data_IF_429649160009
#
_entry.id   IF_429649160009
#
_cell.length_a   1.000
_cell.length_b   1.000
_cell.length_c   1.000
_cell.angle_alpha   90.00
_cell.angle_beta   90.00
_cell.angle_gamma   90.00
#
_symmetry.space_group_name_H-M   'P 1'
#
loop_
_entity.id
_entity.type
_entity.pdbx_description
1 polymer ?
#
# COMPACT_ATOMS: atom_id res chain seq x y z
N UNK A 1 -24.83 -19.33 3.32
CA UNK A 1 -24.24 -18.87 2.42
C UNK A 1 -23.20 -17.68 2.20
N UNK A 2 -23.88 -16.55 2.41
CA UNK A 2 -23.13 -14.74 2.94
C UNK A 2 -22.02 -15.29 4.17
N UNK A 3 -22.34 -16.10 5.34
CA UNK A 3 -21.22 -16.00 6.15
C UNK A 3 -20.02 -16.55 5.67
N UNK A 4 -20.53 -17.71 5.13
CA UNK A 4 -18.78 -18.61 4.25
C UNK A 4 -18.26 -17.83 3.30
N UNK A 5 -18.98 -17.03 2.22
CA UNK A 5 -18.03 -16.05 1.11
C UNK A 5 -17.28 -14.83 2.18
N UNK A 6 -17.80 -14.57 2.96
CA UNK A 6 -17.06 -13.69 3.92
C UNK A 6 -15.96 -14.40 4.83
N UNK A 7 -16.05 -15.50 5.21
CA UNK A 7 -14.83 -16.28 6.20
C UNK A 7 -14.09 -16.54 4.82
N UNK A 8 -14.08 -16.86 3.68
CA UNK A 8 -13.11 -17.03 2.83
C UNK A 8 -12.47 -15.68 2.41
N UNK A 9 -13.34 -14.78 2.57
CA UNK A 9 -12.43 -13.13 1.58
C UNK A 9 -11.70 -12.61 2.90
N UNK A 10 -11.87 -12.78 4.46
CA UNK A 10 -11.25 -12.61 5.08
C UNK A 10 -9.96 -13.35 5.43
N UNK A 11 -10.01 -15.28 4.99
CA UNK A 11 -8.55 -16.16 5.33
C UNK A 11 -7.86 -15.44 3.65
N UNK A 12 -8.68 -15.24 2.87
CA UNK A 12 -7.73 -15.27 1.37
C UNK A 12 -7.17 -13.75 1.53
N UNK A 13 -7.52 -12.79 2.08
CA UNK A 13 -7.27 -11.06 2.58
C UNK A 13 -5.76 -11.84 3.30
N UNK A 14 -6.26 -12.33 4.45
CA UNK A 14 -4.56 -12.45 5.26
C UNK A 14 -3.85 -13.06 4.72
N UNK A 15 -4.08 -14.15 3.78
CA UNK A 15 -3.54 -14.82 3.62
C UNK A 15 -2.32 -13.70 2.42
N UNK A 16 -3.04 -13.13 1.68
CA UNK A 16 -2.52 -12.66 0.53
C UNK A 16 -1.48 -10.92 1.02
N UNK A 17 -1.99 -10.64 2.32
CA UNK A 17 -1.36 -9.48 3.93
C UNK A 17 -0.14 -10.01 4.05
N UNK A 18 0.34 -11.33 4.17
CA UNK A 18 0.84 -11.99 4.77
C UNK A 18 2.03 -12.50 3.75
N UNK A 19 1.29 -12.74 2.41
CA UNK A 19 2.69 -12.91 1.33
C UNK A 19 3.08 -11.37 1.07
N UNK A 20 2.63 -10.54 1.11
CA UNK A 20 2.68 -9.63 0.32
C UNK A 20 3.86 -8.20 1.27
N UNK A 21 3.62 -8.49 2.31
CA UNK A 21 4.55 -8.17 3.42
C UNK A 21 6.01 -8.91 3.71
N UNK A 22 5.75 -10.23 3.43
CA UNK A 22 6.99 -10.94 3.70
C UNK A 22 7.67 -11.28 2.66
N UNK A 23 6.97 -11.09 1.09
CA UNK A 23 7.91 -11.42 -0.05
C UNK A 23 8.46 -10.57 -0.24
N UNK A 24 9.06 -9.32 0.13
CA UNK A 24 10.01 -7.96 -0.66
C UNK A 24 11.15 -7.80 0.39
N UNK A 25 10.93 -8.22 1.31
CA UNK A 25 11.87 -7.03 2.58
C UNK A 25 12.29 -8.11 4.08
N UNK A 26 12.12 -9.35 3.97
CA UNK A 26 11.93 -10.70 5.27
C UNK A 26 14.08 -10.58 4.88
N UNK A 27 14.73 -10.08 5.79
CA UNK A 27 16.22 -10.79 5.33
C UNK A 27 15.60 -12.29 5.30
N UNK A 28 16.27 -13.34 4.49
CA UNK A 28 16.58 -14.59 4.26
C UNK A 28 16.87 -15.32 5.64
N UNK A 29 17.35 -14.47 7.16
CA UNK A 29 17.67 -15.11 8.26
C UNK A 29 16.92 -14.45 8.96
N UNK A 30 15.96 -13.80 8.40
CA UNK A 30 14.81 -13.89 9.43
C UNK A 30 13.79 -14.94 9.57
N UNK A 31 12.80 -15.16 10.77
CA UNK A 31 11.98 -16.39 11.18
C UNK A 31 11.13 -16.12 9.90
N UNK A 32 10.50 -14.69 9.97
CA UNK A 32 9.50 -14.36 8.43
C UNK A 32 9.85 -15.01 7.08
N UNK A 33 11.09 -14.50 7.20
CA UNK A 33 12.23 -15.07 5.79
C UNK A 33 12.05 -16.44 5.45
N UNK A 34 12.98 -17.18 6.50
CA UNK A 34 12.75 -18.53 6.64
C UNK A 34 11.37 -19.55 6.76
N UNK A 35 10.08 -18.81 6.99
CA UNK A 35 8.68 -19.20 6.57
C UNK A 35 7.74 -19.13 5.37
N UNK A 36 9.10 -17.72 5.09
CA UNK A 36 8.62 -17.75 3.61
C UNK A 36 9.15 -18.53 2.48
N UNK A 37 11.00 -18.96 2.68
CA UNK A 37 10.98 -19.51 1.88
C UNK A 37 10.57 -21.40 1.98
N UNK A 38 9.94 -21.89 3.36
CA UNK A 38 9.68 -22.81 3.41
C UNK A 38 8.53 -23.22 3.09
N UNK A 39 7.55 -22.04 3.46
CA UNK A 39 6.41 -22.17 2.59
C UNK A 39 5.86 -21.98 1.12
N UNK A 40 6.72 -20.92 1.10
CA UNK A 40 6.14 -20.42 -0.75
C UNK A 40 7.04 -21.08 -1.62
N UNK A 41 8.79 -20.78 -1.65
CA UNK A 41 9.45 -21.57 -2.33
C UNK A 41 9.71 -22.67 -2.83
N UNK A 42 9.31 -23.71 -1.51
CA UNK A 42 9.38 -25.14 -1.81
C UNK A 42 8.58 -25.82 -2.44
N UNK A 43 7.18 -24.77 -2.08
CA UNK A 43 5.45 -25.62 -2.67
C UNK A 43 5.41 -24.75 -4.41
N UNK A 44 5.87 -25.81 -5.45
CA UNK A 44 5.67 -25.41 -6.25
C UNK A 44 4.32 -24.57 -6.75
N UNK A 45 2.94 -25.38 -6.02
CA UNK A 45 1.76 -24.58 -6.85
C UNK A 45 2.23 -23.78 -6.23
N UNK A 46 1.83 -23.82 -4.36
CA UNK A 46 1.59 -21.76 -4.14
C UNK A 46 2.64 -20.92 -4.72
N UNK A 47 3.72 -21.49 -4.87
CA UNK A 47 5.29 -20.57 -5.57
C UNK A 47 3.68 -20.46 -7.36
N UNK A 48 3.40 -21.11 -7.58
CA UNK A 48 3.01 -21.16 -9.24
C UNK A 48 1.91 -20.04 -9.24
N UNK A 49 1.04 -19.91 -8.23
CA UNK A 49 -0.51 -18.95 -7.65
C UNK A 49 0.18 -18.00 -7.69
N UNK A 50 1.45 -17.34 -7.00
CA UNK A 50 1.67 -16.18 -6.25
C UNK A 50 2.14 -15.81 -7.54
N UNK A 51 3.12 -16.56 -8.25
CA UNK A 51 3.75 -16.03 -9.31
C UNK A 51 2.88 -15.56 -10.16
N UNK A 52 1.16 -16.31 -10.73
CA UNK A 52 0.79 -15.84 -11.72
C UNK A 52 -0.07 -14.79 -10.86
N UNK A 53 -0.37 -14.75 -9.67
CA UNK A 53 -1.28 -13.61 -8.85
C UNK A 53 -0.72 -11.63 -8.82
N UNK A 54 0.77 -12.30 -8.37
CA UNK A 54 1.66 -11.10 -8.41
C UNK A 54 2.67 -10.64 -9.14
N UNK A 55 3.20 -11.28 -9.88
CA UNK A 55 3.83 -10.89 -11.14
C UNK A 55 3.77 -11.69 -12.88
N UNK A 56 2.64 -11.85 -12.77
CA UNK A 56 1.78 -11.79 -14.39
C UNK A 56 0.69 -10.64 -14.17
N UNK A 57 0.56 -10.07 -15.49
CA UNK A 57 -0.71 -9.37 -15.66
C UNK A 57 -2.48 -10.31 -15.22
N UNK A 58 -2.87 -9.99 -14.79
CA UNK A 58 -4.31 -10.78 -14.46
C UNK A 58 -5.54 -9.87 -13.88
N UNK A 59 -6.31 -9.97 -13.92
CA UNK A 59 -7.60 -9.07 -13.06
C UNK A 59 -8.30 -9.44 -12.14
N UNK A 60 -7.74 -10.99 -11.40
CA UNK A 60 -8.24 -11.46 -10.49
C UNK A 60 -8.00 -10.53 -9.04
N UNK A 61 -6.72 -9.83 -8.41
CA UNK A 61 -6.60 -9.04 -7.42
C UNK A 61 -7.39 -7.69 -7.99
N UNK A 62 -7.80 -7.09 -8.85
CA UNK A 62 -8.82 -5.95 -8.84
C UNK A 62 -10.23 -6.09 -9.30
N UNK A 63 -10.82 -7.51 -9.21
CA UNK A 63 -12.07 -8.05 -8.92
C UNK A 63 -12.54 -8.20 -7.90
N UNK A 64 -10.99 -8.99 -6.33
CA UNK A 64 -11.10 -9.09 -5.47
C UNK A 64 -11.26 -7.98 -5.07
N UNK A 65 -10.32 -6.76 -5.34
CA UNK A 65 -10.42 -5.07 -4.25
C UNK A 65 -11.89 -4.49 -4.53
N UNK A 66 -12.07 -4.59 -5.63
CA UNK A 66 -14.12 -4.14 -5.91
C UNK A 66 -14.82 -5.07 -5.22
N UNK A 67 -15.26 -6.38 -5.52
CA UNK A 67 -15.80 -6.96 -4.53
C UNK A 67 -15.85 -6.87 -3.01
N UNK A 68 -14.39 -6.33 -2.76
CA UNK A 68 -13.92 -6.49 -1.04
C UNK A 68 -15.17 -4.90 -0.79
N UNK A 69 -14.65 -3.75 -1.70
CA UNK A 69 -15.59 -2.49 -1.71
C UNK A 69 -16.60 -2.54 -2.11
N UNK A 70 -17.78 -3.34 -2.63
CA UNK A 70 -19.30 -3.44 -2.97
C UNK A 70 -19.86 -4.33 -2.03
N UNK A 71 -19.17 -5.38 -1.73
CA UNK A 71 -19.22 -6.27 -0.36
C UNK A 71 -19.12 -5.72 1.10
N UNK A 72 -18.51 -5.42 1.05
CA UNK A 72 -17.93 -4.31 2.44
C UNK A 72 -19.27 -3.11 2.99
N UNK A 73 -19.19 -2.69 1.70
CA UNK A 73 -20.95 -1.49 1.84
C UNK A 73 -22.28 -2.10 1.99
N UNK A 74 -22.07 -3.09 1.21
CA UNK A 74 -23.29 -3.94 1.26
C UNK A 74 -23.97 -4.80 2.92
N UNK A 75 -22.60 -4.77 3.44
CA UNK A 75 -23.02 -5.47 5.05
C UNK A 75 -22.87 -4.60 5.71
N UNK A 76 -22.21 -3.17 5.58
CA UNK A 76 -22.22 -2.14 6.14
C UNK A 76 -24.39 -1.32 6.55
N UNK A 77 -24.52 -1.48 5.30
CA UNK A 77 -25.97 -1.09 5.22
C UNK A 77 -27.14 -2.54 5.75
N UNK A 78 -26.88 -3.70 5.54
CA UNK A 78 -27.95 -4.54 6.07
C UNK A 78 -27.76 -4.85 7.57
N UNK A 79 -26.76 -4.08 8.51
CA UNK A 79 -26.59 -4.31 10.21
C UNK A 79 -26.11 -2.86 10.29
N UNK A 80 -25.38 -2.55 10.46
CA UNK A 80 -24.95 -1.31 11.03
C UNK A 80 -25.75 -0.01 10.76
N UNK A 81 -25.96 0.10 9.51
CA UNK A 81 -26.41 1.37 9.09
C UNK A 81 -28.30 1.16 9.27
N UNK A 82 -28.81 -0.06 9.15
CA UNK A 82 -30.13 -0.17 10.21
C UNK A 82 -30.44 0.24 11.58
N UNK A 83 -29.54 -0.26 12.36
CA UNK A 83 -29.20 0.29 13.49
C UNK A 83 -29.02 1.78 13.58
N UNK A 84 -27.96 1.98 13.46
CA UNK A 84 -27.73 3.73 13.47
C UNK A 84 -29.08 4.66 12.96
N UNK A 85 -29.61 4.47 12.26
CA UNK A 85 -30.65 5.02 10.79
C UNK A 85 -31.86 5.02 12.44
N UNK A 86 -32.13 4.06 12.63
CA UNK A 86 -32.81 3.39 14.06
C UNK A 86 -32.87 4.84 15.24
N UNK A 87 -31.74 5.26 15.17
CA UNK A 87 -31.15 5.87 16.66
C UNK A 87 -31.22 7.46 15.46
N UNK A 88 -31.42 7.97 14.61
CA UNK A 88 -31.72 8.85 13.69
C UNK A 88 -30.65 9.67 13.33
N UNK A 89 -29.25 8.80 12.99
CA UNK A 89 -27.94 9.02 12.40
C UNK A 89 -28.12 9.19 10.93
N UNK A 90 -28.82 10.02 9.82
CA UNK A 90 -28.69 10.36 8.48
C UNK A 90 -27.31 10.12 8.27
N UNK A 91 -26.98 8.65 7.48
CA UNK A 91 -25.79 8.27 7.02
C UNK A 91 -25.59 8.95 5.63
N UNK A 92 -25.36 9.95 5.04
CA UNK A 92 -25.06 10.67 4.02
C UNK A 92 -23.86 10.52 3.39
N UNK A 93 -22.25 10.23 4.49
CA UNK A 93 -21.33 10.31 4.58
C UNK A 93 -20.29 8.94 4.21
N UNK A 94 -21.12 7.60 4.91
CA UNK A 94 -20.76 6.41 4.34
C UNK A 94 -21.52 6.11 2.69
N UNK A 95 -22.18 6.77 1.96
CA UNK A 95 -22.55 6.34 0.61
C UNK A 95 -21.58 7.46 0.05
N UNK A 96 -21.43 8.75 0.27
CA UNK A 96 -20.34 9.71 -0.25
C UNK A 96 -19.09 8.81 -0.53
N UNK A 97 -18.67 8.40 0.96
CA UNK A 97 -17.27 7.69 0.93
C UNK A 97 -17.29 6.45 -0.22
N UNK A 98 -18.17 5.70 0.28
CA UNK A 98 -18.26 4.71 -0.99
C UNK A 98 -17.96 4.49 -1.97
N UNK A 99 -18.67 5.73 -2.54
CA UNK A 99 -19.07 6.26 -4.20
C UNK A 99 -17.45 6.79 -4.41
N UNK A 100 -17.06 7.95 -3.64
CA UNK A 100 -15.54 8.61 -3.87
C UNK A 100 -14.61 7.12 -3.94
N UNK A 101 -14.58 6.09 -3.43
CA UNK A 101 -13.60 5.20 -2.90
C UNK A 101 -13.82 4.81 -4.35
N UNK A 102 -14.89 4.32 -4.75
CA UNK A 102 -14.77 3.61 -6.21
C UNK A 102 -14.65 4.42 -7.12
N UNK A 103 -14.84 5.83 -7.46
CA UNK A 103 -14.48 6.32 -8.42
C UNK A 103 -12.51 6.33 -8.36
N UNK A 104 -11.74 7.19 -7.29
CA UNK A 104 -10.79 6.52 -6.90
C UNK A 104 -9.82 5.61 -7.28
N UNK A 105 -10.59 4.44 -7.37
CA UNK A 105 -10.07 3.05 -7.52
C UNK A 105 -10.06 3.28 -8.90
N UNK A 106 -11.07 3.22 -9.60
CA UNK A 106 -11.48 3.12 -11.20
C UNK A 106 -10.61 3.82 -11.97
N UNK A 107 -10.00 5.22 -11.06
CA UNK A 107 -9.04 6.29 -11.91
C UNK A 107 -7.69 5.43 -11.28
N UNK A 108 -7.72 5.05 -10.49
CA UNK A 108 -5.97 4.11 -10.07
C UNK A 108 -5.77 3.35 -11.03
N UNK A 109 -6.66 2.55 -11.72
CA UNK A 109 -6.79 1.31 -12.57
C UNK A 109 -6.47 1.74 -13.95
N UNK A 110 -7.49 3.25 -14.18
CA UNK A 110 -8.03 3.35 -15.53
C UNK A 110 -6.76 4.44 -16.36
N UNK A 111 -5.89 5.28 -15.29
CA UNK A 111 -5.36 5.86 -15.72
C UNK A 111 -4.21 5.41 -15.84
N UNK A 112 -3.08 5.96 -16.97
CA UNK A 112 -1.78 4.83 -17.55
C UNK A 112 -0.82 5.64 -16.72
N UNK A 113 0.32 4.97 -16.25
CA UNK A 113 1.05 5.63 -15.07
C UNK A 113 2.30 6.68 -15.92
N UNK A 114 2.11 6.67 -17.45
CA UNK A 114 2.66 7.72 -17.42
C UNK A 114 3.93 6.60 -18.75
N UNK A 115 3.74 5.55 -19.43
CA UNK A 115 4.24 4.57 -20.25
C UNK A 115 5.16 5.96 -21.25
N UNK A 116 6.26 5.72 -21.36
CA UNK A 116 7.35 6.69 -22.26
C UNK A 116 7.67 5.44 -23.59
N UNK A 117 7.37 6.41 -24.61
CA UNK A 117 7.26 5.86 -25.92
C UNK A 117 8.00 6.93 -27.05
N UNK A 118 8.78 6.64 -28.01
CA UNK A 118 9.26 7.79 -28.87
C UNK A 118 8.79 9.06 -29.21
N UNK A 119 7.27 8.63 -29.34
CA UNK A 119 6.49 10.52 -29.97
C UNK A 119 6.55 10.79 -28.48
N UNK A 120 6.44 10.77 -27.22
CA UNK A 120 6.20 11.42 -25.83
C UNK A 120 7.78 11.79 -25.48
N UNK A 121 8.64 11.05 -25.43
CA UNK A 121 9.84 11.02 -24.79
C UNK A 121 10.25 11.83 -24.85
N UNK A 122 10.51 13.92 -25.35
CA UNK A 122 10.36 15.11 -25.29
C UNK A 122 10.30 15.28 -24.40
N UNK A 123 8.43 15.02 -24.10
CA UNK A 123 7.72 15.93 -22.94
C UNK A 123 8.65 15.36 -21.65
N UNK A 124 9.20 14.06 -21.36
CA UNK A 124 10.07 13.36 -20.25
C UNK A 124 11.34 14.02 -20.08
N UNK A 125 11.77 13.71 -20.97
CA UNK A 125 13.71 13.94 -21.09
C UNK A 125 14.17 15.61 -20.32
N UNK A 126 13.32 16.22 -20.16
CA UNK A 126 13.31 17.43 -19.72
C UNK A 126 12.44 17.90 -18.14
N UNK A 127 12.08 16.62 -17.66
CA UNK A 127 11.25 16.81 -16.35
C UNK A 127 12.14 16.97 -15.16
N UNK A 128 12.83 16.39 -15.19
CA UNK A 128 14.17 15.42 -13.80
C UNK A 128 15.43 16.39 -14.66
N UNK A 129 15.94 17.03 -12.98
CA UNK A 129 17.71 16.90 -13.79
C UNK A 129 18.34 14.95 -13.49
N UNK A 130 19.08 14.74 -14.13
CA UNK A 130 20.16 14.13 -13.74
C UNK A 130 21.18 14.15 -12.85
N UNK A 131 20.99 13.37 -11.79
CA UNK A 131 21.77 13.40 -11.02
C UNK A 131 23.09 12.71 -10.70
N UNK A 132 23.71 11.96 -11.92
CA UNK A 132 24.92 11.41 -12.12
C UNK A 132 25.10 10.06 -11.24
N UNK A 133 23.95 9.44 -10.23
CA UNK A 133 24.46 8.86 -9.46
C UNK A 133 23.23 7.84 -9.79
N UNK A 134 22.16 7.78 -9.60
CA UNK A 134 20.95 6.68 -10.14
C UNK A 134 20.78 7.02 -11.46
N UNK A 135 20.81 8.42 -11.27
CA UNK A 135 20.33 8.25 -13.05
C UNK A 135 21.33 9.03 -13.28
N UNK A 136 22.25 8.33 -14.81
CA UNK A 136 23.18 8.68 -15.74
C UNK A 136 22.76 9.27 -17.04
N UNK A 137 23.75 10.03 -17.65
CA UNK A 137 23.30 10.31 -19.00
C UNK A 137 23.64 9.29 -20.12
N UNK A 138 22.63 9.13 -21.41
CA UNK A 138 23.28 8.34 -22.53
C UNK A 138 23.36 7.14 -22.10
N UNK A 139 22.43 6.31 -21.05
CA UNK A 139 21.91 5.46 -21.40
C UNK A 139 20.46 4.64 -21.61
N UNK A 140 20.69 3.95 -22.50
CA UNK A 140 19.41 3.21 -23.59
C UNK A 140 18.17 2.01 -22.35
N UNK A 141 17.50 1.82 -22.81
CA UNK A 141 16.66 0.93 -22.42
C UNK A 141 17.13 -0.41 -23.33
N UNK A 142 17.72 -1.66 -22.39
CA UNK A 142 17.71 -2.61 -23.44
C UNK A 142 16.35 -3.50 -24.08
N UNK A 143 15.53 -3.15 -23.90
CA UNK A 143 13.80 -3.73 -23.95
C UNK A 143 13.05 -3.18 -24.86
N UNK A 144 13.11 -1.59 -24.59
CA UNK A 144 12.08 -0.71 -25.55
C UNK A 144 13.57 0.00 -26.59
N UNK A 145 14.86 0.09 -26.26
CA UNK A 145 15.68 0.94 -27.18
C UNK A 145 15.11 2.33 -27.12
N UNK A 146 15.14 2.58 -26.47
CA UNK A 146 14.53 4.35 -25.78
C UNK A 146 15.48 4.95 -25.08
N UNK A 147 15.64 5.84 -24.65
CA UNK A 147 16.74 6.72 -23.88
C UNK A 147 16.18 6.52 -22.60
N UNK A 148 16.71 6.60 -21.33
CA UNK A 148 16.44 6.32 -20.05
C UNK A 148 16.41 7.76 -19.68
N UNK A 149 15.50 7.81 -19.16
CA UNK A 149 14.97 9.63 -18.89
C UNK A 149 15.20 9.47 -17.41
N UNK A 150 15.45 10.27 -16.55
CA UNK A 150 15.66 10.53 -15.16
C UNK A 150 14.37 9.87 -14.57
N UNK A 151 14.72 8.92 -13.35
CA UNK A 151 13.72 8.55 -12.79
C UNK A 151 12.53 7.76 -13.34
N UNK A 152 12.97 7.06 -14.55
CA UNK A 152 12.35 5.93 -15.56
C UNK A 152 12.88 4.51 -15.21
N UNK A 153 11.98 3.68 -15.22
CA UNK A 153 12.21 2.45 -15.46
C UNK A 153 11.81 1.46 -16.71
N UNK A 154 12.55 0.68 -16.93
CA UNK A 154 11.68 -0.48 -17.20
C UNK A 154 11.09 -1.54 -16.77
N UNK A 155 9.50 -1.59 -16.73
CA UNK A 155 8.73 -2.71 -16.15
C UNK A 155 9.02 -3.95 -17.05
N UNK A 156 8.75 -5.18 -16.52
CA UNK A 156 9.73 -6.31 -16.99
C UNK A 156 8.05 -6.81 -17.18
N UNK A 157 7.17 -6.76 -15.83
CA UNK A 157 5.81 -7.29 -15.50
C UNK A 157 4.89 -6.39 -17.20
N UNK A 158 4.90 -5.25 -16.84
CA UNK A 158 4.06 -4.08 -18.20
C UNK A 158 4.71 -4.21 -19.52
N UNK A 159 5.61 -4.59 -19.78
CA UNK A 159 6.61 -4.54 -21.08
C UNK A 159 7.45 -3.13 -21.47
N UNK A 160 7.12 -2.22 -20.67
CA UNK A 160 7.09 -0.89 -21.18
C UNK A 160 8.16 0.19 -19.84
N UNK A 161 9.01 0.67 -20.24
CA UNK A 161 8.82 2.16 -19.79
C UNK A 161 8.15 2.82 -19.01
N UNK A 162 8.60 3.25 -17.86
CA UNK A 162 7.57 4.26 -17.06
C UNK A 162 8.40 5.47 -16.62
N UNK A 163 7.63 6.40 -17.05
CA UNK A 163 8.02 7.88 -15.82
C UNK A 163 7.68 7.91 -14.86
N UNK A 164 8.83 8.35 -14.27
CA UNK A 164 8.69 8.58 -12.40
C UNK A 164 8.27 7.54 -11.94
N UNK A 165 9.03 5.91 -12.51
CA UNK A 165 8.37 4.93 -12.27
C UNK A 165 8.36 4.59 -9.99
N UNK A 166 7.44 4.42 -9.87
CA UNK A 166 7.29 4.24 -8.33
C UNK A 166 7.12 2.74 -7.99
N UNK A 167 6.12 1.85 -8.51
CA UNK A 167 6.53 0.48 -8.54
C UNK A 167 5.45 -0.21 -9.38
N UNK A 168 5.05 -1.62 -9.65
CA UNK A 168 3.80 -2.00 -10.00
C UNK A 168 3.59 -2.76 -9.05
N UNK A 169 2.22 -2.20 -8.91
CA UNK A 169 1.05 -2.60 -8.00
C UNK A 169 0.11 -3.75 -8.67
N UNK A 170 -0.46 -5.27 -8.35
CA UNK A 170 -1.15 -5.59 -8.90
C UNK A 170 -2.47 -5.80 -8.20
N UNK A 171 -2.53 -4.97 -7.32
CA UNK A 171 -3.95 -4.63 -6.86
C UNK A 171 -4.61 -3.40 -7.96
N UNK A 172 -4.24 -3.07 -8.59
CA UNK A 172 -4.61 -2.30 -9.99
C UNK A 172 -4.08 -2.48 -11.05
N UNK A 173 -3.39 -3.62 -10.97
CA UNK A 173 -2.76 -4.74 -12.44
C UNK A 173 -2.16 -3.96 -13.33
N UNK A 174 -1.38 -2.31 -13.15
CA UNK A 174 -0.30 -1.73 -13.38
C UNK A 174 0.58 -1.41 -12.98
N UNK A 175 1.68 -0.82 -13.42
CA UNK A 175 2.52 0.65 -12.48
C UNK A 175 1.76 1.84 -12.06
N UNK A 176 2.36 2.09 -10.79
CA UNK A 176 2.36 3.50 -10.40
C UNK A 176 3.59 4.50 -10.87
N UNK A 177 3.60 5.30 -11.53
CA UNK A 177 4.30 6.49 -12.09
C UNK A 177 3.75 7.52 -11.84
N UNK A 178 4.56 8.65 -12.72
CA UNK A 178 4.20 10.43 -13.11
C UNK A 178 3.11 10.08 -13.02
N UNK A 179 1.73 9.77 -13.89
CA UNK A 179 0.49 10.08 -14.05
C UNK A 179 -0.55 9.96 -13.44
N UNK A 180 -0.11 8.72 -12.31
CA UNK A 180 -1.67 7.70 -11.56
C UNK A 180 -0.66 7.76 -9.90
N UNK A 181 0.43 8.57 -9.86
CA UNK A 181 0.89 8.52 -8.41
C UNK A 181 -0.39 8.88 -7.29
N UNK A 182 -0.70 10.66 -7.96
CA UNK A 182 -2.03 10.79 -7.35
C UNK A 182 -3.42 10.27 -7.26
N UNK A 183 -3.58 9.65 -8.24
CA UNK A 183 -5.25 8.82 -7.76
C UNK A 183 -5.04 7.88 -6.93
N UNK A 184 -3.33 6.64 -6.80
CA UNK A 184 -3.11 5.90 -5.98
C UNK A 184 -2.98 6.65 -4.87
N UNK A 185 -2.39 8.02 -4.66
CA UNK A 185 -2.28 8.46 -3.10
C UNK A 185 -3.39 8.93 -2.79
N UNK A 186 -4.54 9.51 -3.73
CA UNK A 186 -6.00 9.51 -3.19
C UNK A 186 -6.70 8.04 -2.94
N UNK A 187 -6.48 7.54 -3.56
CA UNK A 187 -6.96 6.05 -3.50
C UNK A 187 -6.79 5.40 -2.00
N UNK A 188 -5.41 4.77 -1.75
CA UNK A 188 -5.24 4.90 -0.51
C UNK A 188 -5.89 5.37 0.86
N UNK A 189 -5.76 6.99 0.45
CA UNK A 189 -6.16 7.88 2.26
C UNK A 189 -7.63 7.35 1.90
N UNK A 190 -8.45 7.59 0.57
CA UNK A 190 -9.86 7.36 0.90
C UNK A 190 -10.10 5.70 1.68
N UNK A 191 -9.39 4.48 1.11
CA UNK A 191 -9.47 3.24 1.73
C UNK A 191 -9.22 3.55 3.02
N UNK A 192 -8.13 3.92 3.37
CA UNK A 192 -7.99 4.22 5.09
C UNK A 192 -8.89 4.75 5.49
N UNK A 193 -9.47 5.87 5.37
CA UNK A 193 -11.13 7.15 6.00
C UNK A 193 -11.88 5.57 6.22
N UNK A 194 -12.21 5.20 4.73
CA UNK A 194 -13.64 4.53 4.88
C UNK A 194 -13.42 3.80 5.91
N UNK A 195 -12.23 2.28 5.82
CA UNK A 195 -12.03 1.33 6.90
C UNK A 195 -12.27 1.99 8.28
N UNK A 196 -11.67 3.17 8.66
CA UNK A 196 -12.12 3.60 9.82
C UNK A 196 -13.00 3.75 10.52
N UNK A 197 -13.86 4.79 9.22
CA UNK A 197 -15.17 5.29 9.61
C UNK A 197 -16.31 3.94 9.53
N UNK A 198 -15.82 2.67 8.75
CA UNK A 198 -16.66 1.52 8.95
C UNK A 198 -16.43 0.87 10.35
N UNK A 199 -15.41 1.15 10.73
CA UNK A 199 -14.84 0.47 12.35
C UNK A 199 -16.23 0.75 13.19
N UNK A 200 -15.62 2.59 13.13
CA UNK A 200 -15.91 3.44 13.98
C UNK A 200 -18.05 2.95 13.89
N UNK A 201 -18.67 3.02 13.13
CA UNK A 201 -20.41 2.82 12.47
C UNK A 201 -20.40 1.15 13.09
N UNK A 202 -19.82 0.52 13.00
CA UNK A 202 -20.00 -1.08 13.64
C UNK A 202 -19.78 -0.94 15.26
N UNK A 203 -18.97 -0.18 15.44
CA UNK A 203 -18.57 -0.08 16.80
C UNK A 203 -20.06 0.42 17.66
N UNK A 204 -20.49 1.76 17.28
CA UNK A 204 -21.57 2.40 17.48
C UNK A 204 -22.76 1.72 17.41
N UNK A 205 -22.88 0.77 16.21
CA UNK A 205 -24.23 -0.08 15.94
C UNK A 205 -24.25 -0.91 16.65
N UNK A 206 -23.30 -1.60 17.54
CA UNK A 206 -23.07 -2.71 18.59
C UNK A 206 -23.70 -2.09 19.59
N UNK A 207 -23.31 -0.90 20.37
CA UNK A 207 -23.33 -0.07 21.07
C UNK A 207 -25.07 0.27 21.13
N UNK A 208 -25.52 0.89 20.66
CA UNK A 208 -27.17 0.67 20.31
C UNK A 208 -27.82 -0.27 20.71
N UNK A 209 -27.15 -2.00 19.53
CA UNK A 209 -27.84 -2.75 19.76
C UNK A 209 -27.86 -3.34 21.07
N UNK A 210 -26.98 -3.13 21.66
CA UNK A 210 -27.22 -3.83 23.36
C UNK A 210 -27.80 -2.82 23.91
N UNK A 211 -27.84 -1.33 24.02
CA UNK A 211 -29.02 -0.29 24.92
C UNK A 211 -30.32 -0.52 24.43
N UNK A 212 -30.57 -1.12 23.20
CA UNK A 212 -31.96 -1.79 22.63
C UNK A 212 -32.54 -2.85 23.40
N UNK A 213 -31.66 -4.08 23.69
CA UNK A 213 -31.58 -5.20 23.89
C UNK A 213 -30.99 -5.29 25.79
N UNK A 214 -31.26 -3.83 27.05
CA UNK A 214 -30.96 -3.73 27.75
C UNK A 214 -29.61 -4.67 28.54
N UNK A 215 -28.27 -4.83 27.42
CA UNK A 215 -27.30 -5.82 27.91
C UNK A 215 -26.50 -4.70 28.74
N UNK A 216 -26.34 -3.38 28.78
CA UNK A 216 -25.05 -2.56 29.03
C UNK A 216 -25.87 -2.18 30.91
N UNK A 217 -26.83 -2.38 31.22
CA UNK A 217 -27.60 -2.10 32.78
C UNK A 217 -26.22 -2.52 33.63
N UNK A 218 -26.77 -2.28 34.83
CA UNK A 218 -25.97 -2.93 36.16
C UNK A 218 -26.26 -3.98 36.37
N UNK A 219 -27.71 -4.85 36.14
CA UNK A 219 -27.97 -5.74 35.87
C UNK A 219 -28.18 -6.05 34.20
N UNK A 220 -27.79 -6.65 33.10
CA UNK A 220 -27.87 -7.18 32.56
C UNK A 220 -29.18 -8.04 32.20
N UNK A 221 -29.85 -8.27 31.68
CA UNK A 221 -31.23 -9.15 31.44
C UNK A 221 -31.96 -9.33 30.08
N UNK A 222 -32.45 -10.24 30.12
CA UNK A 222 -33.47 -10.01 29.12
C UNK A 222 -35.04 -10.79 29.37
N UNK A 223 -35.81 -9.41 29.71
CA UNK A 223 -37.05 -9.30 30.05
C UNK A 223 -37.97 -10.03 29.13
N UNK A 224 -38.67 -11.63 29.53
CA UNK A 224 -39.73 -11.85 28.82
C UNK A 224 -41.05 -11.58 29.43
N UNK A 225 -41.92 -11.81 28.62
CA UNK A 225 -43.55 -11.40 29.70
C UNK A 225 -43.13 -12.86 30.85
N UNK A 226 -42.87 -13.95 30.62
CA UNK A 226 -42.77 -15.00 31.74
C UNK A 226 -41.76 -15.06 32.77
N UNK A 227 -40.50 -14.45 32.15
CA UNK A 227 -39.18 -14.89 32.79
C UNK A 227 -38.21 -13.39 32.62
N UNK A 228 -37.14 -13.09 33.38
CA UNK A 228 -36.09 -12.44 33.62
C UNK A 228 -34.85 -13.49 33.74
N UNK A 229 -34.40 -13.48 32.50
CA UNK A 229 -33.20 -14.24 32.15
C UNK A 229 -31.87 -13.25 32.17
N UNK A 230 -31.11 -13.50 33.38
CA UNK A 230 -29.73 -12.64 33.27
C UNK A 230 -28.59 -13.20 32.32
N UNK A 231 -27.80 -12.14 31.88
CA UNK A 231 -27.23 -12.05 30.59
C UNK A 231 -25.74 -12.08 31.42
N UNK A 232 -24.67 -13.22 31.28
CA UNK A 232 -23.64 -13.17 31.62
C UNK A 232 -22.62 -13.16 30.18
N UNK A 233 -21.48 -12.72 30.30
CA UNK A 233 -20.63 -12.29 28.86
C UNK A 233 -21.25 -13.26 27.74
N UNK A 234 -20.93 -14.36 28.06
CA UNK A 234 -21.11 -15.97 26.94
C UNK A 234 -22.17 -15.65 26.45
N UNK A 235 -23.19 -15.53 26.82
CA UNK A 235 -24.76 -15.12 26.39
C UNK A 235 -24.67 -14.20 25.54
N UNK A 236 -24.15 -12.78 26.00
CA UNK A 236 -24.30 -11.39 25.43
C UNK A 236 -23.62 -11.87 24.06
N UNK A 237 -22.42 -12.20 23.65
CA UNK A 237 -21.16 -12.76 22.96
C UNK A 237 -22.39 -13.60 22.07
N UNK A 238 -23.18 -14.68 22.00
CA UNK A 238 -24.02 -15.83 21.45
C UNK A 238 -25.19 -14.33 21.00
N UNK A 239 -25.76 -14.16 21.48
CA UNK A 239 -26.33 -12.79 21.05
C UNK A 239 -25.82 -12.00 19.83
N UNK A 240 -24.89 -11.06 20.16
CA UNK A 240 -23.85 -10.37 19.27
C UNK A 240 -23.74 -11.40 17.68
N UNK A 241 -22.90 -12.28 18.31
CA UNK A 241 -22.51 -13.23 17.28
C UNK A 241 -24.00 -13.92 15.91
N UNK A 242 -24.61 -14.15 16.52
CA UNK A 242 -26.24 -14.53 15.63
C UNK A 242 -27.18 -13.54 15.36
N UNK A 243 -27.10 -12.48 16.39
CA UNK A 243 -28.13 -11.33 15.27
C UNK A 243 -26.92 -9.58 15.08
N UNK A 244 -25.78 -9.96 15.20
CA UNK A 244 -24.46 -8.56 14.71
C UNK A 244 -23.45 -9.38 14.21
N UNK A 245 -23.26 -10.64 13.20
CA UNK A 245 -22.17 -11.57 12.81
C UNK A 245 -21.82 -10.31 11.83
N UNK A 246 -22.21 -9.75 10.94
CA UNK A 246 -21.62 -9.19 9.66
C UNK A 246 -20.91 -8.37 10.40
N UNK A 247 -21.54 -7.27 11.11
CA UNK A 247 -20.98 -6.48 11.96
C UNK A 247 -19.87 -6.66 13.05
N UNK A 248 -19.48 -7.97 13.75
CA UNK A 248 -18.59 -8.49 14.06
C UNK A 248 -17.42 -8.90 13.38
N UNK A 249 -17.64 -9.42 12.49
CA UNK A 249 -16.68 -9.81 11.09
C UNK A 249 -15.95 -8.53 9.72
N UNK A 250 -17.26 -7.17 10.46
CA UNK A 250 -16.59 -6.26 9.71
C UNK A 250 -15.96 -5.47 10.21
N UNK A 251 -15.51 -5.60 11.81
CA UNK A 251 -15.12 -4.72 12.89
C UNK A 251 -13.51 -5.68 12.49
N UNK A 252 -13.23 -6.46 12.43
CA UNK A 252 -12.32 -7.62 12.87
C UNK A 252 -11.39 -6.98 11.30
N UNK A 253 -12.21 -7.37 10.10
CA UNK A 253 -11.61 -7.13 9.23
C UNK A 253 -10.90 -5.56 8.72
N UNK A 254 -12.17 -4.38 8.97
CA UNK A 254 -11.79 -3.15 8.13
C UNK A 254 -10.99 -3.07 9.34
N UNK A 255 -10.67 -3.22 10.63
CA UNK A 255 -9.34 -2.85 11.70
C UNK A 255 -7.86 -3.45 11.41
N UNK A 256 -7.97 -4.55 11.12
CA UNK A 256 -6.75 -5.91 10.48
C UNK A 256 -6.15 -5.00 8.89
N UNK A 257 -7.11 -4.87 7.88
CA UNK A 257 -6.91 -4.29 6.74
C UNK A 257 -6.66 -2.78 7.19
N UNK A 258 -7.77 -1.56 7.78
CA UNK A 258 -7.53 -0.59 7.84
C UNK A 258 -6.05 -0.24 8.30
N UNK A 259 -5.53 -0.78 9.43
CA UNK A 259 -3.60 -1.31 9.80
C UNK A 259 -2.79 -1.04 8.73
N UNK A 260 -3.27 -1.96 7.55
CA UNK A 260 -2.13 -2.23 6.89
C UNK A 260 -2.12 -1.27 5.64
N UNK A 261 -2.89 -0.77 5.71
CA UNK A 261 -3.31 0.01 4.33
C UNK A 261 -3.20 1.43 5.03
N UNK A 262 -3.29 2.11 6.36
CA UNK A 262 -3.34 3.05 6.72
C UNK A 262 -1.54 2.95 6.65
N UNK A 263 -0.72 1.80 7.23
CA UNK A 263 0.35 2.55 7.40
C UNK A 263 1.19 2.09 5.71
N UNK A 264 0.69 1.58 5.14
CA UNK A 264 0.90 1.73 3.58
C UNK A 264 0.85 3.40 3.21
N UNK A 265 -0.13 3.54 3.31
CA UNK A 265 -0.31 5.08 2.98
C UNK A 265 0.48 6.24 3.65
N UNK A 266 0.92 6.15 4.81
CA UNK A 266 1.79 6.59 5.69
C UNK A 266 3.02 6.80 5.29
N UNK A 267 3.55 5.13 5.00
CA UNK A 267 4.73 4.84 4.11
C UNK A 267 4.97 6.05 2.80
N UNK A 268 4.09 5.22 2.14
CA UNK A 268 3.85 6.41 0.67
C UNK A 268 3.65 7.28 0.14
N UNK A 269 3.38 8.59 1.81
CA UNK A 269 2.84 9.53 2.19
C UNK A 269 4.79 10.10 2.56
N UNK A 270 5.93 9.65 3.27
CA UNK A 270 6.71 9.62 4.11
C UNK A 270 7.64 9.83 2.77
N UNK A 271 8.04 8.72 1.88
CA UNK A 271 9.11 8.23 0.87
C UNK A 271 8.94 9.45 -0.06
N UNK A 272 7.34 9.94 -0.29
CA UNK A 272 7.25 10.93 -1.52
C UNK A 272 7.48 12.13 -1.13
N UNK A 273 7.33 12.63 0.48
CA UNK A 273 7.22 13.98 1.27
C UNK A 273 8.79 14.30 1.47
N UNK A 274 9.84 13.05 1.10
CA UNK A 274 11.61 12.81 0.97
C UNK A 274 11.76 13.39 -0.47
N UNK A 275 11.05 13.70 -1.43
CA UNK A 275 11.17 13.55 -2.63
C UNK A 275 11.45 12.22 -3.73
N UNK A 276 11.42 10.98 -2.75
CA UNK A 276 11.44 9.75 -3.55
C UNK A 276 10.60 9.14 -4.11
N UNK A 277 10.96 8.18 -4.95
CA UNK A 277 9.58 7.15 -5.17
C UNK A 277 10.13 5.87 -4.24
N UNK A 278 9.17 4.95 -4.76
CA UNK A 278 9.51 3.62 -3.67
C UNK A 278 11.06 2.52 -4.49
N UNK A 279 11.00 2.88 -6.02
CA UNK A 279 12.08 2.24 -6.51
C UNK A 279 13.31 3.04 -6.09
N UNK A 280 13.52 4.37 -6.25
CA UNK A 280 14.24 5.23 -5.89
C UNK A 280 15.11 4.76 -4.53
N UNK A 281 14.23 4.81 -3.17
CA UNK A 281 14.36 4.45 -1.78
C UNK A 281 15.03 3.47 -1.61
N UNK A 282 14.56 2.06 -2.87
CA UNK A 282 15.23 0.57 -2.92
C UNK A 282 17.02 0.34 -3.65
N UNK A 283 16.76 2.01 -4.13
CA UNK A 283 18.30 1.86 -4.73
C UNK A 283 18.87 2.60 -3.70
N UNK A 284 18.42 3.74 -2.90
CA UNK A 284 19.56 4.27 -2.10
C UNK A 284 19.77 3.10 -0.93
N UNK A 285 18.54 2.76 0.06
CA UNK A 285 19.06 1.66 0.67
C UNK A 285 19.71 0.67 0.22
N UNK A 286 20.14 0.02 -0.89
CA UNK A 286 20.80 -0.73 -1.34
C UNK A 286 22.49 -0.39 -1.35
N UNK A 287 22.73 1.17 -1.70
CA UNK A 287 24.01 1.75 -1.60
C UNK A 287 24.64 1.70 -0.05
N UNK A 288 23.53 2.20 0.50
CA UNK A 288 23.65 2.20 2.49
C UNK A 288 24.31 0.93 2.56
N UNK A 289 23.60 0.03 2.41
CA UNK A 289 23.96 -1.56 2.77
C UNK A 289 25.42 -1.47 2.05
N UNK A 290 25.60 -1.53 0.47
CA UNK A 290 26.94 -1.99 0.30
C UNK A 290 28.12 -1.27 1.12
N UNK A 291 27.82 0.27 1.15
CA UNK A 291 28.62 0.93 1.62
C UNK A 291 29.14 0.52 3.39
N UNK A 292 28.18 0.06 3.82
CA UNK A 292 28.17 -0.48 5.35
C UNK A 292 29.26 -1.81 5.55
N UNK A 293 28.92 -2.79 4.66
CA UNK A 293 29.83 -3.93 4.35
C UNK A 293 31.45 -3.45 4.32
N UNK A 294 31.57 -2.56 2.77
CA UNK A 294 32.54 -2.06 2.65
C UNK A 294 33.32 -1.55 4.21
N UNK A 295 32.64 -1.07 4.97
CA UNK A 295 33.01 -0.31 6.25
C UNK A 295 33.72 -1.58 7.07
N UNK A 296 32.81 -2.43 6.88
CA UNK A 296 33.18 -3.92 8.13
C UNK A 296 33.98 -4.60 7.48
N UNK A 297 34.20 -4.42 5.73
CA UNK A 297 35.61 -5.40 5.64
C UNK A 297 36.83 -4.32 5.99
N UNK A 298 36.89 -3.15 5.90
CA UNK A 298 37.92 -2.67 6.45
C UNK A 298 38.08 -2.51 7.49
N UNK A 299 36.95 -2.50 8.49
CA UNK A 299 37.35 -2.73 10.12
C UNK A 299 37.96 -3.99 10.64
N UNK A 300 38.01 -4.96 9.61
CA UNK A 300 38.50 -6.28 9.55
C UNK A 300 39.69 -6.55 9.13
N UNK A 301 40.23 -5.64 8.41
CA UNK A 301 41.28 -5.25 8.13
C UNK A 301 42.64 -5.66 8.63
N UNK A 302 43.90 -5.56 8.47
CA UNK A 302 45.10 -5.13 9.34
C UNK A 302 45.74 -3.85 8.53
N UNK A 303 46.22 -2.86 9.14
CA UNK A 303 47.15 -1.72 8.45
C UNK A 303 47.60 -2.24 7.28
N UNK A 304 48.20 -2.95 7.14
CA UNK A 304 49.16 -3.85 5.82
C UNK A 304 48.15 -4.18 4.43
N UNK A 305 47.17 -5.03 4.92
CA UNK A 305 46.14 -5.65 3.76
C UNK A 305 45.73 -3.97 3.63
N UNK A 306 45.03 -3.15 4.29
CA UNK A 306 44.66 -1.64 4.00
C UNK A 306 44.88 -0.80 3.08
N UNK A 307 46.77 -0.66 2.97
CA UNK A 307 47.80 -0.19 2.07
C UNK A 307 47.79 -0.91 0.88
N UNK A 308 47.83 -2.29 0.93
CA UNK A 308 47.21 -2.78 -0.64
C UNK A 308 46.36 -3.03 -1.08
N UNK A 309 45.84 -1.51 -1.95
CA UNK A 309 44.50 -1.27 -2.83
C UNK A 309 44.10 -2.29 -3.25
N UNK A 310 43.44 -3.31 -2.51
CA UNK A 310 42.86 -4.56 -3.01
C UNK A 310 41.67 -4.25 -2.93
N UNK A 311 40.56 -3.44 -2.28
CA UNK A 311 39.61 -3.28 -2.16
C UNK A 311 38.93 -1.63 -3.12
N UNK A 312 38.06 -2.38 -4.20
CA UNK A 312 37.27 -1.19 -4.83
C UNK A 312 36.52 -0.42 -3.78
N UNK A 313 36.86 1.19 -3.82
CA UNK A 313 36.71 2.17 -2.91
C UNK A 313 34.93 2.25 -3.21
N UNK A 314 33.89 2.38 -2.22
CA UNK A 314 32.65 2.34 -2.50
C UNK A 314 32.12 3.76 -2.19
N UNK A 315 31.52 4.78 -2.66
CA UNK A 315 30.86 5.64 -2.54
C UNK A 315 30.29 5.84 -0.86
N UNK A 316 30.78 7.05 -0.44
CA UNK A 316 29.81 6.62 0.72
C UNK A 316 28.04 7.65 0.50
N UNK A 317 27.20 7.16 0.76
CA UNK A 317 26.46 7.48 0.54
C UNK A 317 25.72 8.94 0.72
N UNK A 318 26.13 8.58 2.49
CA UNK A 318 25.85 10.18 3.33
C UNK A 318 26.44 11.44 2.60
N UNK A 319 27.78 11.48 1.73
CA UNK A 319 27.89 12.35 0.99
C UNK A 319 27.53 12.83 -0.53
N UNK A 320 26.35 12.37 -0.53
CA UNK A 320 25.47 12.54 -1.61
C UNK A 320 24.13 13.18 -1.56
N UNK A 321 24.10 14.34 -2.47
CA UNK A 321 22.69 15.28 -2.23
C UNK A 321 21.04 14.70 -2.97
N UNK A 322 20.13 14.30 -2.60
CA UNK A 322 19.27 14.16 -3.21
C UNK A 322 18.33 15.33 -4.00
N UNK A 323 19.07 15.33 -5.27
CA UNK A 323 18.64 16.42 -5.87
C UNK A 323 16.99 16.40 -6.41
N UNK A 324 16.10 15.59 -5.92
CA UNK A 324 14.90 15.77 -6.13
C UNK A 324 13.82 16.33 -4.68
N UNK A 325 14.74 15.87 -3.65
CA UNK A 325 14.27 17.25 -2.50
C UNK A 325 14.19 18.07 -2.56
N UNK A 326 12.91 18.60 -2.60
CA UNK A 326 11.98 20.27 -3.28
C UNK A 326 11.62 20.86 -1.33
N UNK A 327 11.84 19.83 -0.21
CA UNK A 327 11.07 20.20 0.44
C UNK A 327 9.81 19.38 1.48
N UNK A 328 9.26 18.99 2.55
CA UNK A 328 7.63 18.10 2.32
C UNK A 328 7.15 18.70 1.87
N UNK A 329 6.21 19.81 1.68
CA UNK A 329 4.99 20.04 0.81
C UNK A 329 4.89 20.14 -0.68
N UNK A 330 6.87 20.91 -1.12
CA UNK A 330 6.98 21.08 -2.44
C UNK A 330 6.92 19.69 -2.97
N UNK A 331 7.52 18.46 -2.32
CA UNK A 331 7.56 17.20 -3.32
C UNK A 331 6.04 16.49 -3.41
N UNK A 332 5.29 16.81 -2.22
CA UNK A 332 4.05 15.79 -2.19
C UNK A 332 2.94 16.56 -3.68
N UNK A 333 3.07 18.24 -3.82
CA UNK A 333 2.95 18.50 -5.04
C UNK A 333 3.36 18.29 -5.88
N UNK A 334 4.69 18.17 -6.13
CA UNK A 334 5.24 17.64 -7.36
C UNK A 334 5.45 16.44 -7.60
N UNK A 335 4.61 15.19 -6.46
CA UNK A 335 3.92 14.06 -6.77
C UNK A 335 2.86 14.16 -6.90
N UNK A 336 1.99 14.86 -7.14
CA UNK A 336 0.63 15.07 -7.38
C UNK A 336 0.12 16.03 -8.82
N UNK A 337 1.27 17.04 -9.04
CA UNK A 337 1.13 17.57 -10.59
C UNK A 337 1.94 17.99 -10.90
N UNK A 338 3.19 16.44 -11.36
CA UNK A 338 4.37 16.32 -12.26
C UNK A 338 4.79 17.52 -13.36
N UNK A 339 3.65 17.97 -13.58
CA UNK A 339 3.84 18.85 -14.85
C UNK A 339 4.53 20.76 -14.15
N UNK A 340 4.36 20.65 -12.60
CA UNK A 340 4.78 22.02 -12.27
C UNK A 340 5.91 21.91 -11.73
N UNK A 341 7.07 20.51 -11.42
CA UNK A 341 8.15 20.63 -11.44
C UNK A 341 8.80 21.12 -11.39
N UNK A 342 9.47 22.16 -10.51
CA UNK A 342 10.30 23.45 -10.84
C UNK A 342 11.50 22.89 -11.91
N UNK A 343 11.12 23.20 -12.95
CA UNK A 343 12.20 23.20 -13.93
C UNK A 343 13.76 23.99 -13.98
N UNK A 344 14.57 22.40 -13.98
CA UNK A 344 15.90 22.34 -13.39
C UNK A 344 16.91 23.81 -13.61
N UNK A 345 16.44 24.93 -14.24
CA UNK A 345 17.79 26.09 -14.47
C UNK A 345 17.85 27.00 -13.33
N UNK A 346 17.29 26.63 -11.77
CA UNK A 346 17.24 27.36 -10.47
C UNK A 346 18.12 26.96 -9.96
N UNK A 347 18.59 25.60 -9.53
CA UNK A 347 19.45 24.80 -8.71
C UNK A 347 20.93 24.31 -9.47
N UNK A 348 21.08 24.78 -9.75
CA UNK A 348 22.55 24.05 -10.72
C UNK A 348 23.60 25.40 -10.76
N UNK A 349 22.97 26.89 -10.48
CA UNK A 349 23.83 27.87 -10.14
C UNK A 349 24.15 27.93 -8.57
N UNK A 350 23.82 27.13 -7.66
CA UNK A 350 23.93 27.43 -6.29
C UNK A 350 25.00 26.75 -5.37
N UNK A 351 25.30 25.31 -6.32
CA UNK A 351 26.26 24.24 -5.49
C UNK A 351 27.49 23.94 -6.59
N UNK A 352 27.86 24.73 -7.39
CA UNK A 352 29.08 25.27 -8.44
C UNK A 352 29.58 25.99 -7.32
#
# INVERSE_FOLDING_TARGET
MLLGIYLFLIVIVGILIIISLVGSRAKSDSVLGKMYESIYVKNKIIHGITEYLFYKPNPLLIILMGVLIIVGYVLLAIEPMKVLNSHGHWLIFPHLQFLGTLILYCLAIKTPPGYIKKSNLKVYQNRYPYDNILYKRESNCEYCHLEKIPRSKHCKRCGKCVARFDHHCPWINQCVGEKNCKFFLFFLLSMSISLITITYYCIIAIKYFMEDHNMTGKHPAIITPTTTIPLDLSLIFIILFNYMRYTIMMIILCSVMGVAVLCFFLNQLYITSKGYTTYEKIKWDRMYDEYQQYLNEIDKMTEEQQNDNSLEEVVNPDSLINYYDNGFLNNIKSALFPEKYPQANSKLKKHK
#
